data_IF_737156848985
#
_entry.id   IF_737156848985
#
_cell.length_a   1.000
_cell.length_b   1.000
_cell.length_c   1.000
_cell.angle_alpha   90.00
_cell.angle_beta   90.00
_cell.angle_gamma   90.00
#
_symmetry.space_group_name_H-M   'P 1'
#
loop_
_entity.id
_entity.type
_entity.pdbx_description
1 polymer ?
#
# COMPACT_ATOMS: atom_id res chain seq x y z
N UNK A 1 26.32 -6.72 7.44
CA UNK A 1 25.62 -6.95 8.82
C UNK A 1 24.85 -5.56 8.48
N UNK A 2 23.26 -5.66 8.68
CA UNK A 2 22.51 -4.82 8.74
C UNK A 2 22.52 -3.18 9.72
N UNK A 3 23.21 -2.57 9.66
CA UNK A 3 22.97 -0.88 10.54
C UNK A 3 21.37 -0.86 11.56
N UNK A 4 21.88 -1.17 12.77
CA UNK A 4 20.76 -0.58 13.99
C UNK A 4 19.69 0.66 12.92
N UNK A 5 20.66 1.58 12.30
CA UNK A 5 19.50 2.41 11.14
C UNK A 5 18.95 2.04 10.45
N UNK A 6 19.22 1.40 9.55
CA UNK A 6 18.55 0.65 8.95
C UNK A 6 17.59 -0.70 9.50
N UNK A 7 17.82 -0.62 10.29
CA UNK A 7 16.98 -1.87 11.22
C UNK A 7 15.52 -1.33 11.30
N UNK A 8 15.66 -0.17 12.24
CA UNK A 8 14.64 1.18 13.11
C UNK A 8 14.19 1.32 11.52
N UNK A 9 14.75 1.92 10.46
CA UNK A 9 13.91 2.43 9.32
C UNK A 9 13.10 1.43 8.42
N UNK A 10 13.54 0.11 8.50
CA UNK A 10 12.59 -0.74 8.30
C UNK A 10 11.23 -1.11 8.90
N UNK A 11 12.06 -1.23 10.12
CA UNK A 11 10.77 -1.15 11.22
C UNK A 11 9.63 -0.50 10.96
N UNK A 12 10.07 0.92 10.81
CA UNK A 12 9.22 2.25 10.61
C UNK A 12 8.42 1.74 9.40
N UNK A 13 9.05 1.19 8.29
CA UNK A 13 8.55 0.95 6.78
C UNK A 13 7.07 0.13 7.26
N UNK A 14 7.43 -1.19 7.43
CA UNK A 14 6.82 -2.45 8.24
C UNK A 14 5.29 -1.81 8.58
N UNK A 15 5.46 -0.79 9.82
CA UNK A 15 4.51 -0.33 10.30
C UNK A 15 3.36 0.72 9.57
N UNK A 16 4.15 1.45 8.66
CA UNK A 16 3.19 2.27 7.25
C UNK A 16 2.78 1.30 6.60
N UNK A 17 3.30 0.06 5.54
CA UNK A 17 2.68 -0.70 5.04
C UNK A 17 1.34 -1.51 5.60
N UNK A 18 1.57 -1.95 6.95
CA UNK A 18 0.73 -2.35 7.79
C UNK A 18 -0.51 -1.24 8.35
N UNK A 19 -0.05 -0.23 8.41
CA UNK A 19 -1.18 0.78 8.70
C UNK A 19 -2.24 1.12 7.39
N UNK A 20 -1.25 1.37 6.13
CA UNK A 20 -1.62 1.54 4.49
C UNK A 20 -2.98 0.61 4.37
N UNK A 21 -2.64 -0.80 4.84
CA UNK A 21 -3.44 -1.93 4.66
C UNK A 21 -4.31 -1.73 5.78
N UNK A 22 -4.55 -1.38 6.79
CA UNK A 22 -5.45 -0.98 7.69
C UNK A 22 -6.57 0.33 7.40
N UNK A 23 -5.88 1.21 6.75
CA UNK A 23 -6.75 2.09 6.15
C UNK A 23 -7.49 2.09 5.05
N UNK A 24 -6.88 1.15 4.04
CA UNK A 24 -7.73 0.59 2.69
C UNK A 24 -8.47 -0.54 3.29
N UNK A 25 -8.28 -1.42 4.74
CA UNK A 25 -9.74 -2.25 5.12
C UNK A 25 -10.64 -1.55 5.87
N UNK A 26 -10.58 -0.19 6.40
CA UNK A 26 -11.32 0.58 6.71
C UNK A 26 -12.15 1.48 5.63
N UNK A 27 -11.42 1.72 4.40
CA UNK A 27 -11.80 2.41 3.28
C UNK A 27 -13.08 1.46 2.82
N UNK A 28 -12.71 -0.02 2.57
CA UNK A 28 -13.47 -1.20 1.89
C UNK A 28 -14.90 -1.25 2.72
N UNK A 29 -14.37 -1.67 3.88
CA UNK A 29 -15.65 -1.58 4.80
C UNK A 29 -16.80 -0.31 4.88
N UNK A 30 -16.13 0.86 4.36
CA UNK A 30 -17.05 2.30 4.47
C UNK A 30 -17.68 2.33 3.10
N UNK A 31 -17.07 1.75 1.90
CA UNK A 31 -17.63 1.71 0.30
C UNK A 31 -18.40 0.76 0.77
N UNK A 32 -18.10 -0.48 1.17
CA UNK A 32 -19.53 -1.88 1.82
C UNK A 32 -20.85 -1.45 2.04
N UNK A 33 -20.53 -0.07 3.62
CA UNK A 33 -22.13 0.44 3.92
C UNK A 33 -22.83 1.30 2.70
N UNK A 34 -21.78 1.99 1.97
CA UNK A 34 -22.62 2.73 0.78
C UNK A 34 -23.24 2.51 -0.08
N UNK A 35 -23.00 0.88 -0.22
CA UNK A 35 -23.48 0.02 -1.02
C UNK A 35 -22.65 -0.15 -2.86
N UNK A 36 -21.23 0.25 -2.10
CA UNK A 36 -19.99 0.37 -3.06
C UNK A 36 -19.06 -0.68 -3.71
N UNK A 37 -20.34 -2.01 -3.53
CA UNK A 37 -19.08 -3.48 -3.60
C UNK A 37 -18.00 -3.28 -4.25
N UNK A 38 -18.02 -3.25 -5.84
CA UNK A 38 -16.86 -2.94 -6.12
C UNK A 38 -15.90 -2.51 -6.23
N UNK A 39 -16.03 -1.04 -5.44
CA UNK A 39 -15.01 -0.26 -5.19
C UNK A 39 -14.38 -0.57 -3.58
N UNK A 40 -15.28 -1.48 -2.91
CA UNK A 40 -14.97 -1.38 -1.86
C UNK A 40 -13.93 -3.37 -2.06
N UNK A 41 -14.40 -3.99 -2.91
CA UNK A 41 -13.24 -5.38 -2.99
C UNK A 41 -12.08 -4.78 -3.69
N UNK A 42 -12.02 -3.37 -4.85
CA UNK A 42 -10.69 -2.69 -4.86
C UNK A 42 -10.04 -2.65 -3.71
N UNK A 43 -10.69 -1.78 -2.50
CA UNK A 43 -9.74 -1.24 -1.50
C UNK A 43 -9.52 -2.72 -0.82
N UNK A 44 -10.00 -3.64 -0.46
CA UNK A 44 -9.68 -5.16 0.39
C UNK A 44 -8.69 -5.48 -0.69
N UNK A 45 -8.82 -5.55 -2.18
CA UNK A 45 -7.11 -6.03 -2.86
C UNK A 45 -5.89 -5.33 -2.62
N UNK A 46 -6.37 -4.17 -2.05
CA UNK A 46 -5.01 -3.09 -1.71
C UNK A 46 -4.84 -3.14 -0.52
N UNK A 47 -5.95 -3.49 0.37
CA UNK A 47 -5.36 -4.37 1.93
C UNK A 47 -4.41 -5.37 1.57
N UNK A 48 -4.89 -6.39 0.81
CA UNK A 48 -4.07 -7.77 0.43
C UNK A 48 -2.50 -7.20 0.17
N UNK A 49 -2.61 -6.18 -0.67
CA UNK A 49 -0.86 -6.01 -1.63
C UNK A 49 -0.29 -5.18 -0.58
N UNK A 50 -0.36 -4.36 0.29
CA UNK A 50 0.07 -3.69 1.62
C UNK A 50 0.60 -4.37 2.66
N UNK A 51 -0.49 -5.55 2.87
CA UNK A 51 -0.22 -6.81 3.88
C UNK A 51 0.82 -7.52 3.21
N UNK A 52 1.32 -7.48 1.89
CA UNK A 52 2.30 -8.37 1.09
C UNK A 52 3.46 -7.32 1.47
N UNK A 53 3.06 -5.97 1.16
CA UNK A 53 4.54 -4.89 1.09
C UNK A 53 5.20 -5.38 2.31
N UNK A 54 4.24 -5.43 3.89
CA UNK A 54 4.44 -5.32 5.20
C UNK A 54 5.55 -6.62 5.23
N UNK A 55 4.67 -7.46 5.00
CA UNK A 55 5.74 -9.13 5.04
C UNK A 55 6.67 -9.15 4.58
N UNK A 56 6.97 -8.79 3.39
CA UNK A 56 8.09 -8.93 2.52
C UNK A 56 8.96 -7.69 3.15
N UNK A 57 8.99 -6.55 3.74
CA UNK A 57 9.75 -6.12 5.04
C UNK A 57 9.71 -6.53 6.54
N UNK A 58 8.80 -7.61 6.51
CA UNK A 58 9.36 -8.53 8.04
C UNK A 58 10.04 -9.35 7.75
N UNK A 59 10.49 -10.44 6.61
CA UNK A 59 10.88 -11.78 5.90
C UNK A 59 12.18 -10.77 5.96
N UNK A 60 12.34 -9.82 5.25
CA UNK A 60 13.76 -9.29 5.40
C UNK A 60 14.58 -9.37 6.09
N UNK A 61 14.06 -8.41 6.98
CA UNK A 61 14.59 -8.60 8.23
C UNK A 61 15.26 -9.43 9.03
N UNK A 62 13.82 -10.26 9.07
CA UNK A 62 14.32 -11.91 9.97
C UNK A 62 15.86 -12.70 8.89
N UNK A 63 15.79 -12.54 7.56
CA UNK A 63 16.64 -13.16 6.75
C UNK A 63 18.01 -12.54 6.84
N UNK A 64 18.14 -11.35 7.55
CA UNK A 64 19.24 -10.32 8.02
C UNK A 64 19.69 -10.72 9.40
N UNK A 65 18.80 -11.26 9.83
CA UNK A 65 18.93 -12.10 11.29
C UNK A 65 18.65 -10.44 12.42
N UNK A 66 18.11 -10.06 11.78
CA UNK A 66 17.18 -8.76 12.48
C UNK A 66 16.17 -8.98 13.38
N UNK A 67 15.75 -8.14 13.92
CA UNK A 67 14.11 -8.62 15.13
C UNK A 67 13.22 -7.48 14.23
N UNK A 68 12.04 -8.07 13.52
CA UNK A 68 11.03 -7.24 13.49
C UNK A 68 10.57 -6.65 14.67
N UNK A 69 10.01 -5.20 14.48
CA UNK A 69 9.19 -4.71 15.72
C UNK A 69 7.82 -3.99 15.47
N UNK A 70 7.02 -4.33 16.02
CA UNK A 70 5.44 -4.52 15.30
C UNK A 70 4.78 -3.03 16.82
N UNK A 71 4.66 -2.12 16.00
CA UNK A 71 4.44 -0.95 16.84
C UNK A 71 2.55 -0.70 16.88
N UNK A 72 2.27 0.02 17.42
CA UNK A 72 1.05 0.28 17.54
C UNK A 72 0.59 1.27 16.40
N UNK A 73 -0.63 0.32 15.62
CA UNK A 73 -1.16 1.33 14.80
C UNK A 73 -2.62 2.17 15.16
N UNK A 74 -2.76 3.30 14.74
CA UNK A 74 -3.40 4.03 15.27
C UNK A 74 -4.69 3.77 14.07
N UNK A 75 -6.19 3.71 14.81
CA UNK A 75 -7.59 4.09 14.13
C UNK A 75 -7.38 5.29 12.81
N UNK A 76 -7.71 4.68 11.48
CA UNK A 76 -8.11 5.02 10.21
C UNK A 76 -9.16 6.56 10.47
N UNK A 77 -8.58 7.44 10.80
CA UNK A 77 -9.86 8.52 10.15
C UNK A 77 -10.06 9.05 8.81
N UNK A 78 -11.57 8.29 8.11
CA UNK A 78 -11.75 8.61 6.94
C UNK A 78 -12.52 9.93 7.39
N UNK A 79 -12.36 11.02 6.30
CA UNK A 79 -12.98 12.50 6.71
C UNK A 79 -13.63 12.31 5.30
N UNK A 80 -13.41 11.42 4.29
CA UNK A 80 -13.74 11.59 2.78
C UNK A 80 -15.33 11.12 2.99
N UNK A 81 -16.13 11.67 2.29
CA UNK A 81 -17.66 11.81 1.98
C UNK A 81 -18.02 11.37 0.62
N UNK A 82 -17.36 11.62 -0.42
CA UNK A 82 -17.48 11.32 -2.07
C UNK A 82 -16.69 10.12 -2.19
N UNK A 83 -16.66 9.14 -3.41
CA UNK A 83 -15.87 8.45 -3.98
C UNK A 83 -14.81 9.34 -4.92
N UNK A 84 -14.45 10.66 -4.95
CA UNK A 84 -13.48 11.07 -5.58
C UNK A 84 -12.62 11.39 -4.74
N UNK A 85 -13.42 11.67 -3.34
CA UNK A 85 -12.32 12.10 -2.01
C UNK A 85 -11.73 11.01 -1.15
N UNK A 86 -12.04 9.90 -1.55
CA UNK A 86 -11.35 8.49 -0.91
C UNK A 86 -10.35 8.25 -1.69
N UNK A 87 -10.76 8.74 -3.14
CA UNK A 87 -9.47 8.29 -4.21
C UNK A 87 -8.36 9.11 -4.22
N UNK A 88 -8.46 10.35 -3.48
CA UNK A 88 -7.74 11.69 -3.85
C UNK A 88 -7.02 11.51 -2.18
N UNK A 89 -7.54 10.86 -1.11
CA UNK A 89 -7.18 10.59 0.39
C UNK A 89 -6.19 9.32 -0.36
N UNK A 90 -6.55 8.01 -0.69
CA UNK A 90 -5.49 7.08 -1.25
C UNK A 90 -4.28 7.93 -2.01
N UNK A 91 -4.74 8.91 -2.91
CA UNK A 91 -3.42 8.82 -3.79
C UNK A 91 -2.70 9.89 -2.72
N UNK A 92 -3.06 10.40 -1.82
CA UNK A 92 -1.98 11.52 -1.30
C UNK A 92 -1.52 10.31 0.08
N UNK A 93 -2.16 9.33 0.49
CA UNK A 93 -1.08 8.49 1.47
C UNK A 93 -0.61 7.65 0.30
N UNK A 94 -0.91 7.19 -0.12
CA UNK A 94 0.28 6.63 -1.66
C UNK A 94 1.41 7.24 -1.84
N UNK A 95 1.48 8.81 -1.92
CA UNK A 95 2.99 9.86 -2.27
C UNK A 95 3.71 9.99 -0.80
N UNK A 96 2.82 10.17 0.16
CA UNK A 96 3.80 9.58 1.36
C UNK A 96 4.37 8.45 1.92
N UNK A 97 3.96 7.15 1.48
CA UNK A 97 4.52 5.69 1.28
C UNK A 97 5.82 5.75 0.42
N UNK A 98 5.50 6.68 -0.99
CA UNK A 98 6.67 6.52 -1.89
C UNK A 98 7.69 7.67 -1.20
N UNK A 99 7.45 8.79 -0.62
CA UNK A 99 8.39 9.43 -0.27
C UNK A 99 9.18 8.72 0.92
N UNK A 100 8.43 7.78 1.86
CA UNK A 100 9.30 7.10 3.22
C UNK A 100 10.21 5.96 1.85
N UNK A 101 9.19 5.84 1.44
CA UNK A 101 10.52 4.52 0.33
C UNK A 101 11.77 4.78 0.31
N UNK A 102 11.74 6.58 -1.01
CA UNK A 102 12.80 6.97 -1.40
C UNK A 102 13.44 7.21 -0.03
N UNK A 103 12.97 7.63 1.20
CA UNK A 103 14.10 7.96 2.25
C UNK A 103 14.81 6.92 2.86
N UNK A 104 14.59 5.56 2.86
CA UNK A 104 14.61 4.96 3.10
C UNK A 104 15.79 3.97 1.74
N UNK A 105 15.47 4.13 0.66
CA UNK A 105 16.80 4.10 -0.42
C UNK A 105 17.90 4.86 0.19
N UNK A 106 17.19 6.42 -0.13
CA UNK A 106 18.55 6.71 0.07
C UNK A 106 19.61 6.66 1.50
N UNK A 107 18.82 5.99 2.68
CA UNK A 107 19.75 5.68 3.78
C UNK A 107 20.97 4.30 3.47
N UNK A 108 20.29 3.42 2.28
CA UNK A 108 20.78 2.37 2.00
C UNK A 108 22.12 2.47 1.97
N UNK A 109 21.56 3.47 0.30
CA UNK A 109 22.96 4.38 -0.79
C UNK A 109 23.94 4.91 0.18
N UNK A 110 23.14 5.90 1.22
CA UNK A 110 24.86 6.07 2.26
C UNK A 110 25.43 5.19 2.77
N UNK A 111 24.65 4.21 3.71
CA UNK A 111 25.46 3.57 4.00
C UNK A 111 25.93 2.09 3.20
N UNK A 112 25.75 2.29 1.91
CA UNK A 112 26.23 1.11 0.94
C UNK A 112 25.80 -0.51 1.60
N UNK A 113 24.71 -0.11 2.02
CA UNK A 113 24.22 -1.34 2.17
C UNK A 113 23.28 -1.97 0.39
N UNK A 114 24.14 -2.73 0.03
CA UNK A 114 23.67 -2.67 -1.50
C UNK A 114 22.66 -3.50 -1.49
N UNK A 115 22.28 -4.85 -0.08
CA UNK A 115 21.13 -5.99 -0.30
C UNK A 115 19.99 -4.96 0.28
N UNK A 116 19.90 -3.73 1.13
CA UNK A 116 18.91 -3.35 1.27
C UNK A 116 18.50 -2.44 0.24
N UNK A 117 19.16 -1.57 -0.48
CA UNK A 117 19.30 -1.40 -1.48
C UNK A 117 18.65 -1.95 -2.77
N UNK A 118 18.89 -3.29 -3.10
CA UNK A 118 17.96 -4.24 -3.58
C UNK A 118 16.68 -4.40 -3.55
N UNK A 119 16.68 -5.13 -2.26
CA UNK A 119 15.26 -4.58 -1.76
C UNK A 119 14.28 -3.68 -2.02
N UNK A 120 14.73 -2.34 -1.87
CA UNK A 120 14.03 -0.92 -1.64
C UNK A 120 13.25 -0.83 -3.08
N UNK A 121 14.25 -0.88 -4.07
CA UNK A 121 14.23 -0.65 -5.68
C UNK A 121 13.14 -1.23 -5.82
N UNK A 122 12.67 -2.33 -5.31
CA UNK A 122 11.40 -2.91 -5.80
C UNK A 122 10.66 -2.20 -5.21
N UNK A 123 10.07 -1.84 -4.39
CA UNK A 123 9.14 -0.95 -3.73
C UNK A 123 9.07 0.81 -4.56
N UNK A 124 10.38 0.89 -5.46
CA UNK A 124 10.11 1.64 -5.95
C UNK A 124 9.59 1.64 -7.23
N UNK A 125 9.58 0.57 -8.07
CA UNK A 125 8.76 0.79 -9.68
C UNK A 125 7.22 0.22 -8.77
N UNK A 126 7.15 -0.63 -7.11
CA UNK A 126 5.96 -1.02 -7.12
C UNK A 126 4.76 0.60 -6.39
N UNK A 127 5.75 1.31 -6.23
CA UNK A 127 5.06 2.78 -5.80
C UNK A 127 4.49 3.84 -7.22
N UNK A 128 5.44 3.51 -8.61
CA UNK A 128 5.26 4.05 -9.13
C UNK A 128 4.19 3.64 -9.66
N UNK A 129 3.30 2.44 -9.46
CA UNK A 129 2.63 1.48 -10.50
C UNK A 129 1.61 2.04 -9.27
N UNK A 130 1.33 1.77 -7.59
CA UNK A 130 0.06 2.62 -7.39
C UNK A 130 -0.02 3.72 -7.03
N UNK A 131 0.60 4.86 -7.81
CA UNK A 131 0.16 5.65 -7.56
C UNK A 131 0.03 6.23 -9.00
N UNK A 132 0.28 5.46 -9.87
CA UNK A 132 -0.47 5.48 -11.43
C UNK A 132 -1.54 5.09 -11.17
N UNK A 133 -1.66 3.63 -10.52
CA UNK A 133 -3.70 3.36 -10.70
C UNK A 133 -4.27 4.38 -9.90
N UNK A 134 -3.98 5.02 -8.73
CA UNK A 134 -4.83 5.77 -7.99
C UNK A 134 -5.45 7.12 -9.34
N UNK A 135 -3.97 7.70 -9.67
CA UNK A 135 -4.69 8.73 -11.15
C UNK A 135 -5.14 7.82 -12.07
N UNK A 136 -5.10 7.56 -12.59
CA UNK A 136 -5.87 6.10 -13.84
C UNK A 136 -7.32 6.11 -12.99
N UNK A 137 -7.88 5.95 -11.95
CA UNK A 137 -8.94 6.27 -11.12
C UNK A 137 -9.52 7.34 -11.03
N UNK A 138 -8.59 8.75 -10.61
CA UNK A 138 -9.06 9.80 -10.41
C UNK A 138 -9.24 10.68 -11.50
N UNK A 139 -8.68 10.23 -12.59
CA UNK A 139 -9.18 10.69 -13.94
C UNK A 139 -10.19 10.49 -14.91
N UNK A 140 -10.74 9.17 -14.38
CA UNK A 140 -11.64 8.26 -14.58
C UNK A 140 -12.37 8.57 -14.15
N UNK A 141 -12.74 8.87 -12.69
CA UNK A 141 -13.72 9.66 -12.27
C UNK A 141 -14.26 11.14 -13.21
N UNK A 142 -12.93 12.06 -13.09
CA UNK A 142 -13.39 13.29 -13.66
C UNK A 142 -13.50 13.29 -14.95
N UNK A 143 -13.48 12.20 -16.09
CA UNK A 143 -14.23 12.11 -17.36
C UNK A 143 -15.68 11.73 -17.05
N UNK A 144 -16.25 11.35 -16.05
CA UNK A 144 -17.39 10.69 -15.82
C UNK A 144 -18.25 11.69 -14.91
N UNK A 145 -17.73 12.27 -14.49
CA UNK A 145 -18.23 13.55 -13.91
C UNK A 145 -19.59 12.92 -12.79
N UNK A 146 -20.22 13.93 -12.41
CA UNK A 146 -21.22 13.63 -11.31
C UNK A 146 -22.43 12.93 -11.58
N UNK A 147 -22.23 11.84 -12.99
CA UNK A 147 -23.11 11.05 -12.94
C UNK A 147 -23.00 9.65 -12.03
N UNK A 148 -24.05 9.61 -11.59
CA UNK A 148 -25.15 8.22 -11.07
C UNK A 148 -24.17 7.34 -11.67
N UNK A 149 -24.64 7.04 -12.80
CA UNK A 149 -24.52 5.96 -14.14
C UNK A 149 -22.76 5.96 -14.16
N UNK A 150 -22.48 7.08 -14.57
CA UNK A 150 -20.92 6.53 -14.19
C UNK A 150 -20.26 6.58 -13.62
N UNK A 151 -20.47 6.37 -11.82
CA UNK A 151 -20.29 5.99 -10.48
C UNK A 151 -20.35 4.39 -10.44
N UNK A 152 -21.96 4.06 -11.13
CA UNK A 152 -22.28 2.98 -10.75
C UNK A 152 -21.24 1.87 -11.59
N UNK A 153 -20.97 2.41 -13.01
CA UNK A 153 -20.26 2.06 -13.89
C UNK A 153 -18.66 1.59 -13.45
N UNK A 154 -18.21 2.72 -12.78
CA UNK A 154 -16.93 2.79 -12.17
C UNK A 154 -16.42 1.13 -11.36
N UNK A 155 -18.04 1.60 -10.25
CA UNK A 155 -17.96 0.51 -9.29
C UNK A 155 -17.73 -0.99 -9.86
N UNK A 156 -18.81 -1.02 -11.01
CA UNK A 156 -18.40 -2.29 -11.42
C UNK A 156 -17.19 -3.21 -12.52
N UNK A 157 -16.55 -2.06 -13.01
CA UNK A 157 -14.70 -2.15 -13.58
C UNK A 157 -14.10 -2.27 -12.16
N UNK A 158 -14.27 -1.38 -11.14
CA UNK A 158 -13.33 -1.98 -10.63
C UNK A 158 -13.11 -3.03 -9.44
N UNK A 159 -14.41 -3.67 -9.41
CA UNK A 159 -14.60 -5.22 -8.68
C UNK A 159 -14.41 -6.54 -9.74
N UNK A 160 -13.93 -5.91 -10.70
CA UNK A 160 -12.75 -6.89 -11.49
C UNK A 160 -11.71 -7.14 -10.99
N UNK A 161 -11.04 -6.57 -10.00
CA UNK A 161 -9.58 -6.63 -9.99
C UNK A 161 -9.25 -7.76 -8.84
N UNK A 162 -8.89 -8.37 -9.34
CA UNK A 162 -8.52 -9.56 -8.35
C UNK A 162 -6.88 -9.50 -8.02
N UNK A 163 -6.61 -9.97 -6.70
CA UNK A 163 -5.38 -10.27 -6.18
C UNK A 163 -4.24 -11.33 -7.00
N UNK A 164 -3.31 -10.66 -7.21
CA UNK A 164 -2.41 -11.28 -7.82
C UNK A 164 -1.26 -11.35 -7.20
N UNK A 165 -0.77 -11.11 -6.03
CA UNK A 165 -0.39 -11.70 -5.01
C UNK A 165 -0.33 -12.83 -4.55
N UNK A 166 0.80 -13.54 -3.53
CA UNK A 166 0.51 -14.70 -2.98
C UNK A 166 -0.19 -13.95 -1.24
N UNK A 167 -1.02 -14.95 -0.88
CA UNK A 167 -1.69 -14.51 0.73
C UNK A 167 -1.53 -15.33 2.06
N UNK A 168 -0.57 -16.60 1.48
CA UNK A 168 -0.42 -17.14 2.37
C UNK A 168 1.29 -16.93 2.75
N UNK A 169 1.73 -16.16 4.04
CA UNK A 169 2.79 -16.07 4.66
C UNK A 169 3.24 -16.52 5.22
N UNK A 170 2.77 -18.52 5.71
CA UNK A 170 2.66 -19.28 6.16
C UNK A 170 4.28 -19.72 5.01
N UNK A 171 4.30 -19.59 3.76
CA UNK A 171 5.05 -20.50 2.88
C UNK A 171 6.60 -19.26 2.58
N UNK A 172 7.41 -19.68 2.36
CA UNK A 172 8.46 -19.00 1.62
C UNK A 172 8.60 -18.04 0.91
N UNK A 173 8.56 -16.84 1.08
CA UNK A 173 8.46 -15.51 -0.05
C UNK A 173 9.50 -16.01 -0.89
N UNK A 174 8.66 -15.43 -2.56
CA UNK A 174 9.73 -15.46 -3.48
C UNK A 174 10.91 -14.74 -2.99
N UNK A 175 11.97 -15.45 -3.92
CA UNK A 175 13.44 -15.23 -3.50
C UNK A 175 13.17 -13.79 -4.64
N UNK A 176 13.73 -12.98 -3.74
CA UNK A 176 13.71 -11.33 -4.24
C UNK A 176 14.47 -11.11 -5.46
#
# INVERSE_FOLDING_TARGET
MISKKLIDRINLQINRETYSAYLYMAMSARMSDDGYNGIAKWFMTQYHEEMFHSMKFFQYLIDQGAKPALEKLDKPELKAKTIKEFFEAALEHEKFVTSSIRELLELAIAEKDYATENLVRWYIDEQAEEEKNANEILRNIELLGDSKQGLFMLNLELGKRAVTIPLDFTTPFPAV
#
